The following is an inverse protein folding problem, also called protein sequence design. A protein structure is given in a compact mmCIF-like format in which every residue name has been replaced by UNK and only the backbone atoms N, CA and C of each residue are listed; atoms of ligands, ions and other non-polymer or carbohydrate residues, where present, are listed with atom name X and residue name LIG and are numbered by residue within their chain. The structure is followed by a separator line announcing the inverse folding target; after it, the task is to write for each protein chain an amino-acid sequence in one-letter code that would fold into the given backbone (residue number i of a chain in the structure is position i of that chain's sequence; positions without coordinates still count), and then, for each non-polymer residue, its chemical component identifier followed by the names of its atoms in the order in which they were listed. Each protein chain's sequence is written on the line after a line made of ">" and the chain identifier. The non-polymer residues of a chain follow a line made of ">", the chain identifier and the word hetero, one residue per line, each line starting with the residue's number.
data_IF_331703528781
#
_entry.id   IF_331703528781
#
_cell.length_a   1.000
_cell.length_b   1.000
_cell.length_c   1.000
_cell.angle_alpha   90.00
_cell.angle_beta   90.00
_cell.angle_gamma   90.00
#
_symmetry.space_group_name_H-M   'P 1'
#
loop_
_entity.id
_entity.type
_entity.pdbx_description
1 polymer ?
#
# COMPACT_ATOMS: atom_id res chain seq x y z
N UNK A 1 -12.83 -8.01 18.33
CA UNK A 1 -12.63 -8.58 17.47
C UNK A 1 -12.93 -8.64 15.75
N UNK A 2 -12.42 -7.67 15.33
CA UNK A 2 -13.43 -7.00 13.66
C UNK A 2 -12.68 -8.54 13.08
N UNK A 3 -13.97 -9.36 12.15
CA UNK A 3 -12.97 -10.15 10.97
C UNK A 3 -11.76 -9.85 10.03
N UNK A 4 -10.54 -10.31 10.58
CA UNK A 4 -9.40 -10.26 8.94
C UNK A 4 -10.47 -9.97 7.97
N UNK A 5 -10.19 -8.54 7.36
CA UNK A 5 -11.12 -7.97 5.80
C UNK A 5 -11.94 -7.35 6.67
N UNK A 6 -12.44 -6.70 7.44
CA UNK A 6 -13.51 -5.76 7.46
C UNK A 6 -13.22 -4.40 7.69
N UNK A 7 -11.65 -4.35 8.67
CA UNK A 7 -10.85 -3.02 9.39
C UNK A 7 -10.42 -2.48 8.32
N UNK A 8 -9.68 -3.10 7.55
CA UNK A 8 -9.16 -2.64 6.35
C UNK A 8 -10.08 -2.50 4.69
N UNK A 9 -11.15 -3.16 5.39
CA UNK A 9 -12.40 -2.28 4.12
C UNK A 9 -12.79 -1.05 4.27
N UNK A 10 -13.31 -1.38 5.46
CA UNK A 10 -13.74 0.58 6.46
C UNK A 10 -12.57 1.72 5.88
N UNK A 11 -11.36 1.19 6.41
CA UNK A 11 -10.44 2.46 5.91
C UNK A 11 -9.68 2.32 4.78
N UNK A 12 -10.43 1.83 3.61
CA UNK A 12 -9.20 1.55 2.56
C UNK A 12 -10.77 2.33 1.75
N UNK A 13 -12.31 2.02 1.77
CA UNK A 13 -13.10 1.99 1.31
C UNK A 13 -13.56 3.49 1.99
N UNK A 14 -13.80 4.31 3.04
CA UNK A 14 -13.99 5.50 3.83
C UNK A 14 -12.85 6.69 2.82
N UNK A 15 -11.20 6.26 3.11
CA UNK A 15 -10.44 7.17 2.63
C UNK A 15 -9.44 6.81 2.14
N UNK A 16 -8.95 5.60 1.26
CA UNK A 16 -8.16 5.02 0.98
C UNK A 16 -8.26 4.28 -0.57
N UNK A 17 -9.14 4.51 -1.39
CA UNK A 17 -9.84 3.70 -1.92
C UNK A 17 -9.02 4.36 -3.67
N UNK A 18 -8.39 3.34 -4.07
CA UNK A 18 -7.72 3.72 -5.79
C UNK A 18 -8.04 4.28 -6.70
N UNK A 19 -9.63 4.45 -6.49
CA UNK A 19 -10.78 5.50 -7.54
C UNK A 19 -11.36 5.86 -6.82
N UNK A 20 -11.09 6.32 -5.74
CA UNK A 20 -11.58 7.44 -4.66
C UNK A 20 -10.82 8.97 -5.02
N UNK A 21 -11.72 9.57 -4.43
CA UNK A 21 -11.19 11.38 -4.56
C UNK A 21 -9.97 11.04 -3.81
N UNK A 22 -8.82 11.81 -5.16
CA UNK A 22 -7.29 12.55 -4.24
C UNK A 22 -7.55 13.46 -3.11
N UNK A 23 -7.91 13.74 -2.81
CA UNK A 23 -8.21 14.57 -1.70
C UNK A 23 -8.07 14.47 -0.50
N UNK A 24 -9.12 13.24 -0.37
CA UNK A 24 -9.61 12.17 0.49
C UNK A 24 -8.15 11.33 1.05
N UNK A 25 -7.82 10.96 -0.13
CA UNK A 25 -6.90 10.04 0.25
C UNK A 25 -5.46 10.89 1.08
N UNK A 26 -4.87 12.48 0.49
CA UNK A 26 -4.25 13.08 1.05
C UNK A 26 -4.51 13.38 2.44
N UNK A 27 -5.80 13.69 2.41
CA UNK A 27 -6.07 14.12 4.09
C UNK A 27 -6.01 12.93 5.01
N UNK A 28 -6.25 11.67 4.47
CA UNK A 28 -6.29 10.85 5.07
C UNK A 28 -4.65 10.13 5.48
N UNK A 29 -3.92 10.22 4.56
CA UNK A 29 -2.63 10.53 5.15
C UNK A 29 -1.86 11.56 5.96
N UNK A 30 -2.07 12.88 5.84
CA UNK A 30 -2.22 14.34 6.67
C UNK A 30 -2.19 13.83 8.11
N UNK A 31 -3.37 13.00 8.04
CA UNK A 31 -4.14 12.63 9.64
C UNK A 31 -3.94 11.22 10.16
N UNK A 32 -3.28 10.31 9.44
CA UNK A 32 -2.77 9.40 9.91
C UNK A 32 -1.56 9.34 10.99
N UNK A 33 -1.07 10.32 10.97
CA UNK A 33 -0.04 10.20 12.42
C UNK A 33 -0.78 10.90 13.78
N UNK A 34 -1.80 11.41 13.72
CA UNK A 34 -2.84 11.62 14.42
C UNK A 34 -3.28 10.21 14.91
N UNK A 35 -3.93 9.42 14.42
CA UNK A 35 -4.54 8.85 14.52
C UNK A 35 -3.48 7.33 15.22
N UNK A 36 -2.61 7.49 14.78
CA UNK A 36 -1.39 7.05 15.46
C UNK A 36 -1.18 6.85 16.77
N UNK A 37 -0.75 8.39 17.21
CA UNK A 37 -1.00 9.02 18.47
C UNK A 37 -1.98 8.74 19.34
N UNK A 38 -2.90 8.70 18.98
CA UNK A 38 -4.55 9.24 19.73
C UNK A 38 -4.50 7.78 20.53
N UNK A 39 -3.79 6.63 20.17
CA UNK A 39 -4.17 5.30 20.22
C UNK A 39 -5.33 4.78 19.81
N UNK A 40 -5.88 5.31 18.71
CA UNK A 40 -7.09 4.56 18.09
C UNK A 40 -7.05 3.03 17.98
N UNK A 41 -7.29 2.18 18.60
CA UNK A 41 -7.14 0.61 18.78
C UNK A 41 -7.77 -0.36 17.16
N UNK A 42 -8.67 0.57 16.56
CA UNK A 42 -8.92 0.60 15.00
C UNK A 42 -7.93 0.88 14.25
N UNK A 43 -6.81 2.25 13.99
CA UNK A 43 -6.24 1.86 13.15
C UNK A 43 -4.94 1.50 13.35
N UNK A 44 -4.44 0.96 14.45
CA UNK A 44 -3.22 0.21 14.76
C UNK A 44 -3.34 -1.33 14.36
N UNK A 45 -4.49 -1.77 14.59
CA UNK A 45 -5.46 -2.90 13.83
C UNK A 45 -5.61 -2.86 12.56
N UNK A 46 -5.71 -2.08 11.71
CA UNK A 46 -5.78 -1.51 10.43
C UNK A 46 -4.28 -1.79 9.71
N UNK A 47 -3.40 -1.07 10.76
CA UNK A 47 -1.85 -1.28 10.03
C UNK A 47 -1.49 -2.72 10.46
N UNK A 48 -1.87 -3.78 11.37
CA UNK A 48 -1.27 -4.26 11.54
C UNK A 48 -2.52 -5.89 10.57
N UNK A 49 -3.52 -5.62 10.23
CA UNK A 49 -4.00 -6.59 9.01
C UNK A 49 -3.84 -5.37 7.45
N UNK A 50 -3.46 -4.88 7.48
CA UNK A 50 -2.94 -3.98 6.06
C UNK A 50 -1.30 -5.37 5.66
N UNK A 51 -0.59 -5.11 6.84
CA UNK A 51 0.92 -5.96 6.97
C UNK A 51 0.49 -7.28 6.76
N UNK A 52 -0.33 -8.00 7.15
CA UNK A 52 -0.96 -9.06 6.93
C UNK A 52 -1.37 -9.55 5.79
N UNK A 53 -2.20 -8.81 5.13
CA UNK A 53 -2.45 -8.71 3.71
C UNK A 53 -0.86 -8.73 2.75
N UNK A 54 -0.39 -7.42 2.91
CA UNK A 54 1.17 -8.03 1.97
C UNK A 54 1.61 -9.05 2.38
N UNK A 55 2.10 -9.63 3.54
CA UNK A 55 2.33 -10.59 3.91
C UNK A 55 2.10 -11.93 3.18
N UNK A 56 0.86 -12.00 3.13
CA UNK A 56 -0.15 -13.23 2.91
C UNK A 56 -0.71 -12.84 1.13
N UNK A 57 -0.71 -11.88 0.49
CA UNK A 57 -0.87 -11.55 -0.75
C UNK A 57 -2.28 -11.97 -1.00
N UNK A 58 -3.21 -11.53 0.37
CA UNK A 58 -4.60 -12.30 0.44
C UNK A 58 -5.85 -10.99 0.64
N UNK A 59 -5.43 -10.03 0.12
CA UNK A 59 -6.26 -9.13 -0.17
C UNK A 59 -6.87 -8.88 -1.73
N UNK A 60 -7.80 -8.96 -2.33
CA UNK A 60 -8.28 -8.94 -3.02
C UNK A 60 -8.43 -7.63 -4.13
N UNK A 61 -7.72 -7.33 -5.51
CA UNK A 61 -8.14 -5.95 -5.63
C UNK A 61 -9.30 -5.14 -5.60
N UNK A 62 -10.11 -4.47 -5.42
CA UNK A 62 -11.21 -4.09 -5.51
C UNK A 62 -12.24 -3.82 -6.84
N UNK A 63 -11.10 -3.58 -8.41
CA UNK A 63 -11.65 -3.63 -9.65
C UNK A 63 -11.32 -5.30 -10.06
N UNK A 64 -11.56 -5.80 -9.16
CA UNK A 64 -11.83 -7.01 -9.10
C UNK A 64 -10.76 -7.87 -10.70
N UNK A 65 -10.44 -7.64 -11.61
CA UNK A 65 -10.04 -7.65 -13.04
C UNK A 65 -8.38 -7.37 -12.71
N UNK A 66 -7.41 -7.00 -11.42
CA UNK A 66 -5.91 -6.78 -11.69
C UNK A 66 -5.04 -8.14 -10.78
N UNK A 67 -4.04 -7.72 -11.77
CA UNK A 67 -3.09 -9.19 -10.93
C UNK A 67 -2.74 -9.11 -10.03
N UNK A 68 -3.07 -9.82 -8.92
CA UNK A 68 -2.92 -10.16 -7.79
C UNK A 68 -1.39 -9.18 -7.05
N UNK A 69 -0.51 -9.26 -8.18
CA UNK A 69 0.78 -8.13 -7.63
C UNK A 69 0.78 -6.83 -7.54
N UNK A 70 -0.24 -6.35 -8.74
CA UNK A 70 -0.12 -5.02 -9.00
C UNK A 70 -1.49 -4.62 -7.37
N UNK A 71 -2.18 -5.36 -7.34
CA UNK A 71 -2.47 -5.11 -5.70
C UNK A 71 -1.81 -5.28 -4.32
N UNK A 72 -0.98 -5.65 -4.73
CA UNK A 72 0.32 -5.94 -3.71
C UNK A 72 1.28 -4.95 -3.07
N UNK A 73 1.21 -4.32 -4.94
CA UNK A 73 2.57 -3.15 -4.62
C UNK A 73 1.75 -2.08 -4.58
N UNK A 74 -0.13 -2.24 -4.61
CA UNK A 74 -0.51 -0.94 -4.18
C UNK A 74 -0.65 -0.83 -3.01
N UNK A 75 -0.55 -1.81 -1.96
CA UNK A 75 -0.52 -2.16 -0.47
C UNK A 75 0.40 -1.79 0.19
N UNK A 76 2.06 -1.98 -0.60
CA UNK A 76 2.60 -1.35 -0.47
C UNK A 76 3.17 -0.07 -0.34
N UNK A 77 2.47 0.52 -1.53
CA UNK A 77 2.75 2.17 -1.57
C UNK A 77 1.29 2.64 -0.40
N UNK A 78 0.62 2.17 0.03
CA UNK A 78 -0.49 2.55 0.84
C UNK A 78 0.31 2.83 2.54
N UNK A 79 0.83 1.24 2.63
CA UNK A 79 1.39 1.38 3.74
C UNK A 79 3.12 2.14 4.14
N UNK A 80 3.59 2.52 2.64
CA UNK A 80 4.30 3.58 3.17
C UNK A 80 3.61 5.17 3.00
N UNK A 81 2.74 5.52 2.44
CA UNK A 81 1.99 6.53 2.86
C UNK A 81 1.43 6.96 3.82
N UNK A 82 0.90 5.33 4.52
CA UNK A 82 0.62 6.16 6.31
C UNK A 82 1.59 5.73 7.38
N UNK A 83 2.39 5.44 7.03
CA UNK A 83 3.54 4.49 7.98
C UNK A 83 4.95 4.58 7.98
N UNK A 84 5.40 4.77 6.76
CA UNK A 84 6.77 5.45 6.71
C UNK A 84 7.58 4.30 5.58
N UNK A 85 8.44 4.35 5.45
CA UNK A 85 9.67 3.62 5.03
C UNK A 85 10.14 2.36 5.65
N UNK A 86 9.57 2.04 6.69
CA UNK A 86 9.58 0.59 7.44
C UNK A 86 8.99 -0.58 6.41
N UNK A 87 9.62 -1.36 5.80
CA UNK A 87 8.70 -2.68 5.01
C UNK A 87 7.52 -3.03 6.50
N UNK A 88 6.35 -3.57 5.90
CA UNK A 88 5.39 -4.39 6.60
C UNK A 88 6.47 -5.19 7.15
N UNK A 89 5.77 -5.79 8.41
CA UNK A 89 6.44 -7.47 9.02
C UNK A 89 6.16 -8.15 8.44
N UNK A 90 7.13 -8.91 7.58
CA UNK A 90 6.90 -10.44 7.15
C UNK A 90 7.10 -9.82 5.43
N UNK A 91 6.82 -8.76 4.91
CA UNK A 91 6.79 -8.82 3.19
C UNK A 91 7.70 -9.87 2.54
N UNK A 92 7.55 -10.21 1.74
CA UNK A 92 7.91 -11.61 1.27
C UNK A 92 8.86 -10.81 -0.34
N UNK A 93 8.57 -9.13 -0.37
CA UNK A 93 9.39 -8.35 -1.91
C UNK A 93 9.32 -6.88 -0.87
N UNK A 94 9.89 -6.40 0.02
CA UNK A 94 10.25 -5.28 0.71
C UNK A 94 10.34 -4.04 -0.43
N UNK A 95 10.23 -2.96 -0.86
CA UNK A 95 10.53 -2.05 -1.48
C UNK A 95 11.78 -1.55 -0.97
N UNK A 96 12.90 -1.37 -1.89
CA UNK A 96 14.53 -0.51 -1.25
C UNK A 96 14.23 0.60 -0.94
N UNK A 97 14.56 1.15 0.59
CA UNK A 97 14.13 2.49 1.39
C UNK A 97 14.77 3.45 0.06
N UNK A 98 15.60 3.41 -0.97
CA UNK A 98 16.49 4.50 -1.56
C UNK A 98 15.34 4.51 -2.89
N UNK A 99 14.56 3.82 -3.04
CA UNK A 99 13.72 3.65 -4.08
C UNK A 99 12.55 4.55 -4.05
N UNK A 100 11.85 5.06 -2.71
CA UNK A 100 10.79 5.52 -2.79
C UNK A 100 11.15 7.47 -2.94
N UNK A 101 10.13 7.54 -3.49
CA UNK A 101 10.36 9.21 -3.91
C UNK A 101 11.71 9.31 -5.23
N UNK A 102 12.34 8.33 -5.23
CA UNK A 102 13.00 8.64 -6.55
C UNK A 102 13.18 7.51 -7.93
N UNK A 103 12.64 6.45 -7.94
CA UNK A 103 12.12 5.30 -8.96
C UNK A 103 10.64 5.10 -8.34
N UNK A 104 10.47 4.89 -7.09
CA UNK A 104 9.03 4.38 -7.06
C UNK A 104 8.13 5.76 -6.25
N UNK A 105 6.78 5.75 -6.93
CA UNK A 105 6.13 7.16 -6.87
C UNK A 105 5.15 6.28 -6.22
N UNK A 106 4.41 6.86 -4.98
CA UNK A 106 2.86 6.50 -4.32
C UNK A 106 1.80 7.73 -4.59
N UNK A 107 0.66 7.17 -4.34
CA UNK A 107 -0.45 8.15 -4.61
C UNK A 107 -0.50 9.22 -3.62
N UNK A 108 0.40 9.34 -2.81
CA UNK A 108 0.63 11.09 -1.91
C UNK A 108 1.40 11.67 -2.31
N UNK A 109 2.62 11.21 -3.23
CA UNK A 109 3.90 11.75 -4.02
C UNK A 109 3.11 12.22 -5.42
N UNK A 110 2.47 11.33 -5.99
CA UNK A 110 1.45 12.10 -6.95
C UNK A 110 0.82 13.15 -6.67
N UNK A 111 -0.35 13.25 -5.99
CA UNK A 111 -1.48 14.40 -5.50
C UNK A 111 -0.93 15.53 -4.63
N UNK A 112 0.01 15.32 -3.83
CA UNK A 112 0.19 16.57 -2.91
C UNK A 112 1.57 16.69 -2.64
N UNK A 113 2.25 15.98 -3.96
CA UNK A 113 3.74 17.04 -3.64
C UNK A 113 4.11 17.43 -4.96
N UNK A 114 4.74 18.71 -5.16
CA UNK A 114 5.25 19.34 -5.94
C UNK A 114 6.45 19.60 -6.01
N UNK A 115 7.41 20.84 -6.99
CA UNK A 115 8.53 20.50 -7.17
C UNK A 115 9.20 21.10 -5.81
N UNK A 116 7.96 21.76 -5.13
CA UNK A 116 8.83 22.73 -3.91
C UNK A 116 8.05 22.75 -3.18
N UNK A 117 8.16 23.42 -1.91
CA UNK A 117 6.20 23.83 -0.38
C UNK A 117 5.80 24.75 -1.11
N UNK A 118 6.10 25.61 -2.30
CA UNK A 118 4.94 26.40 -2.69
C UNK A 118 4.07 26.05 -3.49
N UNK A 119 4.70 24.59 -4.35
CA UNK A 119 3.71 24.18 -5.21
C UNK A 119 3.09 22.91 -4.81
N UNK A 120 3.04 22.49 -3.43
CA UNK A 120 3.00 21.38 -2.75
C UNK A 120 1.62 21.68 -1.75
N UNK A 121 1.08 20.47 -0.97
CA UNK A 121 -0.17 20.69 -0.39
C UNK A 121 0.53 20.94 1.15
N UNK A 122 -0.44 21.60 1.99
CA UNK A 122 0.75 21.82 3.61
C UNK A 122 0.81 20.75 4.14
N UNK A 123 0.67 19.34 4.24
CA UNK A 123 0.91 18.39 5.16
C UNK A 123 2.33 17.56 4.68
N UNK A 124 2.81 18.23 2.80
CA UNK A 124 4.00 17.51 1.79
C UNK A 124 5.12 17.52 3.21
N UNK A 125 5.20 18.94 3.39
CA UNK A 125 6.59 19.18 3.92
C UNK A 125 7.69 18.19 5.27
N UNK A 126 6.32 17.96 5.99
CA UNK A 126 5.74 17.28 7.14
C UNK A 126 6.22 15.45 6.63
N UNK A 127 5.46 15.56 5.59
CA UNK A 127 5.30 14.13 5.13
C UNK A 127 6.61 13.56 4.63
N UNK A 128 7.42 14.50 3.55
CA UNK A 128 8.59 14.11 3.35
C UNK A 128 9.55 13.88 4.01
N UNK A 129 9.45 14.46 5.22
CA UNK A 129 10.57 15.17 6.66
C UNK A 129 10.46 13.85 7.36
N UNK A 130 9.47 12.86 7.62
CA UNK A 130 8.91 11.82 7.99
C UNK A 130 9.91 10.72 7.12
N UNK A 131 9.97 10.87 6.22
CA UNK A 131 10.40 9.92 5.10
C UNK A 131 11.80 10.02 4.43
N UNK A 132 12.38 11.40 5.10
CA UNK A 132 14.16 11.32 4.36
C UNK A 132 14.31 11.92 3.69
N UNK A 133 13.08 12.47 2.75
CA UNK A 133 12.85 12.66 0.92
C UNK A 133 12.88 14.26 1.15
N UNK A 134 13.02 14.88 0.31
CA UNK A 134 13.48 16.39 -0.37
C UNK A 134 12.27 16.54 -1.39
N UNK A 135 12.11 17.87 -1.55
CA UNK A 135 11.78 18.11 -3.05
C UNK A 135 12.66 17.65 -4.01
N UNK A 136 14.24 17.70 -4.26
CA UNK A 136 15.01 17.93 -4.68
C UNK A 136 15.34 16.09 -5.67
N UNK A 137 15.28 15.30 -4.13
CA UNK A 137 15.09 13.92 -4.82
C UNK A 137 13.45 13.67 -5.71
N UNK A 138 12.36 14.06 -5.50
CA UNK A 138 11.32 13.84 -6.49
C UNK A 138 11.51 14.26 -7.69
N UNK A 139 11.97 15.44 -7.52
CA UNK A 139 12.16 16.49 -9.24
C UNK A 139 13.72 15.85 -10.10
N UNK A 140 14.38 14.91 -9.24
CA UNK A 140 15.28 14.27 -9.85
C UNK A 140 15.25 12.84 -11.04
N UNK A 141 13.92 12.14 -9.84
CA UNK A 141 13.66 10.79 -10.21
C UNK A 141 12.94 10.24 -12.20
N UNK A 142 14.22 10.38 -12.93
CA UNK A 142 14.17 10.40 -14.51
C UNK A 142 13.10 9.28 -15.11
N UNK A 143 12.29 8.32 -14.25
CA UNK A 143 11.20 7.90 -14.66
C UNK A 143 10.33 7.20 -13.51
N UNK A 144 9.49 7.76 -13.27
CA UNK A 144 8.46 6.94 -11.95
C UNK A 144 7.77 5.65 -12.43
N UNK A 145 8.26 4.53 -11.38
CA UNK A 145 7.75 3.34 -11.88
C UNK A 145 6.68 3.49 -10.38
N UNK A 146 5.16 3.30 -11.02
CA UNK A 146 4.12 3.34 -9.74
C UNK A 146 4.10 1.66 -9.16
N UNK A 147 4.90 0.82 -9.93
CA UNK A 147 4.62 -1.03 -10.10
C UNK A 147 5.95 -1.14 -10.28
N UNK A 148 6.64 -2.58 -9.73
CA UNK A 148 7.38 -3.15 -10.29
C UNK A 148 7.39 -4.62 -11.05
N UNK A 149 7.55 -5.12 -11.76
CA UNK A 149 7.59 -6.32 -12.57
C UNK A 149 7.10 -7.09 -11.42
N UNK A 150 6.55 -8.17 -11.69
CA UNK A 150 5.97 -9.18 -11.03
C UNK A 150 7.21 -10.10 -11.06
N UNK A 151 7.45 -10.53 -9.72
CA UNK A 151 8.85 -11.32 -9.46
C UNK A 151 9.06 -12.66 -9.63
N UNK A 152 9.49 -13.36 -10.59
CA UNK A 152 10.19 -14.81 -10.30
C UNK A 152 9.49 -15.61 -9.32
N UNK A 153 9.00 -16.55 -9.75
CA UNK A 153 8.32 -17.56 -8.49
C UNK A 153 7.15 -17.09 -7.76
N UNK A 154 6.80 -15.52 -7.86
CA UNK A 154 5.38 -15.09 -7.30
C UNK A 154 4.03 -15.65 -7.30
N UNK A 155 3.93 -16.58 -8.98
CA UNK A 155 2.48 -17.70 -8.68
C UNK A 155 2.77 -18.88 -8.09
N UNK A 156 3.77 -19.49 -8.21
CA UNK A 156 4.17 -20.62 -7.24
C UNK A 156 3.68 -20.51 -5.54
N UNK A 157 4.51 -18.80 -5.13
CA UNK A 157 4.63 -18.37 -4.17
C UNK A 157 3.03 -18.56 -3.58
N UNK A 158 1.75 -17.72 -4.81
CA UNK A 158 0.14 -17.58 -4.47
C UNK A 158 -0.43 -18.66 -4.06
N UNK A 159 -0.12 -19.96 -5.15
CA UNK A 159 -0.29 -21.51 -4.98
C UNK A 159 -0.41 -21.86 -4.00
N UNK A 160 1.10 -21.75 -3.23
CA UNK A 160 1.01 -22.43 -2.21
C UNK A 160 0.55 -21.90 -1.08
N UNK A 161 0.26 -20.78 -0.64
CA UNK A 161 -0.39 -20.03 0.40
C UNK A 161 -1.54 -20.14 0.13
N UNK A 162 -2.49 -20.53 -1.16
CA UNK A 162 -3.39 -21.06 -1.21
C UNK A 162 -3.78 -21.78 -0.94
N UNK A 163 -2.99 -23.04 -1.14
CA UNK A 163 -3.14 -25.08 -1.05
C UNK A 163 -2.57 -24.61 0.96
N UNK A 164 -1.71 -23.86 1.24
CA UNK A 164 -1.42 -23.73 3.04
C UNK A 164 -3.07 -23.14 3.98
N UNK A 165 -4.07 -22.65 3.32
CA UNK A 165 -5.17 -22.22 3.50
C UNK A 165 -4.67 -21.00 4.13
N UNK A 166 -3.64 -19.78 3.57
CA UNK A 166 -3.24 -18.65 4.27
C UNK A 166 -3.77 -17.77 3.54
N UNK A 167 -4.57 -17.75 2.07
CA UNK A 167 -5.27 -17.00 1.73
C UNK A 167 -6.27 -18.20 0.55
N UNK A 168 -7.74 -17.18 0.67
CA UNK A 168 -8.37 -17.58 -0.55
C UNK A 168 -7.41 -18.08 -2.04
N UNK A 169 -8.35 -19.19 -2.81
CA UNK A 169 -8.11 -18.68 -4.34
C UNK A 169 -9.37 -17.61 -4.71
N UNK A 170 -8.25 -17.03 -6.06
CA UNK A 170 -9.22 -15.78 -7.11
C UNK A 170 -9.61 -16.20 -7.98
N UNK A 171 -10.44 -15.91 -8.65
CA UNK A 171 -11.35 -16.72 -9.76
C UNK A 171 -10.08 -16.18 -10.88
N UNK A 172 -9.30 -15.17 -11.19
CA UNK A 172 -7.94 -14.69 -12.23
C UNK A 172 -6.94 -16.27 -12.28
N UNK A 173 -6.83 -17.08 -11.05
CA UNK A 173 -5.76 -17.66 -10.42
C UNK A 173 -5.97 -19.51 -11.72
N UNK A 174 -4.63 -19.62 -12.03
CA UNK A 174 -4.98 -21.47 -12.82
C UNK A 174 -5.28 -22.03 -11.55
N UNK A 175 -5.17 -21.92 -10.62
CA UNK A 175 -5.20 -22.85 -9.60
C UNK A 175 -7.27 -22.73 -8.71
N UNK A 176 -7.71 -21.86 -9.60
CA UNK A 176 -9.23 -21.10 -8.49
C UNK A 176 -9.75 -22.89 -8.21
N UNK A 177 -10.06 -23.16 -10.01
CA UNK A 177 -11.19 -24.35 -9.64
C UNK A 177 -10.43 -25.36 -8.42
N UNK A 178 -9.67 -25.56 -8.23
CA UNK A 178 -8.48 -26.73 -7.43
C UNK A 178 -9.28 -26.76 -6.24
N UNK A 179 -9.09 -24.74 -5.41
CA UNK A 179 -9.56 -24.64 -4.43
C UNK A 179 -10.90 -23.30 -3.84
N UNK A 180 -11.10 -23.48 -4.88
CA UNK A 180 -12.87 -23.13 -5.07
C UNK A 180 -13.85 -23.85 -3.90
N UNK A 181 -13.62 -23.41 -2.50
CA UNK A 181 -14.74 -23.73 -1.52
C UNK A 181 -15.29 -23.00 -0.80
#
# INVERSE_FOLDING_TARGET
>A
MTPRTENLRLWVGNWFDDQGDPETYVEGCDTAPEWLADDTDDFRSFRDELAAHIRDSSHKPLAGNEPQWINDEWLRNLHYDLFGPEPPPGDAYPVAPERWGRARWTPYLLHNVGRSDETSGEGAPAWLRARGLTYADIDSAPDSEHFRPEPDGYQERLERLTREGARPAHPDEPWYDQHAT
#
